data_IF_765094558782
#
_entry.id   IF_765094558782
#
_cell.length_a   1.000
_cell.length_b   1.000
_cell.length_c   1.000
_cell.angle_alpha   90.00
_cell.angle_beta   90.00
_cell.angle_gamma   90.00
#
_symmetry.space_group_name_H-M   'P 1'
#
loop_
_entity.id
_entity.type
_entity.pdbx_description
1 polymer ?
#
# COMPACT_ATOMS: atom_id res chain seq x y z
N UNK A 1 -33.73 -78.47 12.95
CA UNK A 1 -33.67 -77.54 14.30
C UNK A 1 -32.04 -76.99 14.15
N UNK A 2 -31.94 -75.42 14.53
CA UNK A 2 -32.11 -74.60 14.76
C UNK A 2 -31.54 -73.57 13.39
N UNK A 3 -32.55 -72.80 13.45
CA UNK A 3 -32.54 -71.33 12.45
C UNK A 3 -31.94 -70.72 13.18
N UNK A 4 -30.61 -70.36 13.00
CA UNK A 4 -30.32 -68.87 13.57
C UNK A 4 -30.19 -68.03 12.34
N UNK A 5 -31.02 -66.80 12.13
CA UNK A 5 -30.74 -65.45 11.59
C UNK A 5 -29.88 -64.92 11.55
N UNK A 6 -29.14 -64.57 10.30
CA UNK A 6 -27.76 -63.66 10.26
C UNK A 6 -28.66 -62.79 9.46
N UNK A 7 -29.12 -61.75 10.64
CA UNK A 7 -29.67 -60.22 9.88
C UNK A 7 -28.47 -59.17 10.15
N UNK A 8 -28.30 -59.07 8.65
CA UNK A 8 -27.77 -57.05 8.40
C UNK A 8 -26.92 -56.61 8.62
N UNK A 9 -25.90 -56.73 8.74
CA UNK A 9 -25.21 -55.16 8.94
C UNK A 9 -25.24 -54.36 8.09
N UNK A 10 -25.64 -53.65 7.34
CA UNK A 10 -25.64 -52.39 5.83
C UNK A 10 -24.73 -51.49 6.61
N UNK A 11 -23.55 -51.12 6.16
CA UNK A 11 -23.22 -50.18 6.76
C UNK A 11 -23.37 -49.19 5.69
N UNK A 12 -24.55 -48.25 5.99
CA UNK A 12 -25.15 -46.81 5.18
C UNK A 12 -23.73 -46.38 5.06
N UNK A 13 -23.46 -46.09 4.14
CA UNK A 13 -22.48 -45.18 3.21
C UNK A 13 -22.84 -43.92 3.13
N UNK A 14 -23.27 -43.55 4.16
CA UNK A 14 -23.72 -41.92 3.82
C UNK A 14 -22.78 -40.86 3.38
N UNK A 15 -22.78 -40.52 2.12
CA UNK A 15 -21.66 -39.82 1.47
C UNK A 15 -21.39 -38.70 2.34
N UNK A 16 -19.56 -38.33 2.89
CA UNK A 16 -19.47 -36.82 3.11
C UNK A 16 -19.55 -36.07 2.03
N UNK A 17 -20.77 -35.56 1.51
CA UNK A 17 -20.62 -33.81 0.91
C UNK A 17 -19.84 -33.36 1.28
N UNK A 18 -18.34 -33.07 1.44
CA UNK A 18 -17.59 -31.80 1.51
C UNK A 18 -18.30 -30.49 0.99
N UNK A 19 -18.14 -29.84 1.86
CA UNK A 19 -18.64 -28.73 1.20
C UNK A 19 -17.62 -27.86 0.57
N UNK A 20 -17.61 -27.63 -0.69
CA UNK A 20 -17.07 -27.26 -1.30
C UNK A 20 -16.03 -25.79 -0.61
N UNK A 21 -14.89 -25.23 -0.57
CA UNK A 21 -14.42 -24.63 0.22
C UNK A 21 -14.39 -23.06 -0.03
N UNK A 22 -15.35 -22.52 0.78
CA UNK A 22 -16.41 -21.14 0.37
C UNK A 22 -14.40 -19.99 0.28
N UNK A 23 -14.45 -18.98 -0.72
CA UNK A 23 -13.40 -18.37 -1.07
C UNK A 23 -13.90 -17.35 0.14
N UNK A 24 -12.57 -17.72 0.98
CA UNK A 24 -11.94 -16.83 2.41
C UNK A 24 -11.57 -15.43 1.66
N UNK A 25 -12.79 -14.61 1.83
CA UNK A 25 -12.86 -13.10 1.35
C UNK A 25 -11.59 -12.81 2.96
N UNK A 26 -10.48 -12.38 1.94
CA UNK A 26 -9.74 -11.72 2.89
C UNK A 26 -10.24 -10.08 3.35
N UNK A 27 -10.85 -10.37 4.57
CA UNK A 27 -11.06 -9.38 5.14
C UNK A 27 -10.22 -8.23 6.07
N UNK A 28 -10.50 -7.53 4.87
CA UNK A 28 -9.31 -6.35 5.70
C UNK A 28 -9.65 -6.44 7.18
N UNK A 29 -8.89 -6.80 8.21
CA UNK A 29 -9.35 -6.53 9.58
C UNK A 29 -8.72 -5.26 9.91
N UNK A 30 -9.48 -4.06 9.93
CA UNK A 30 -9.20 -2.98 10.72
C UNK A 30 -8.90 -3.43 12.06
N UNK A 31 -7.69 -3.19 12.21
CA UNK A 31 -7.18 -2.91 13.74
C UNK A 31 -7.49 -1.43 14.50
N UNK A 32 -8.20 -1.14 15.08
CA UNK A 32 -8.08 -0.42 15.72
C UNK A 32 -7.74 -0.17 16.91
N UNK A 33 -6.38 -0.22 17.09
CA UNK A 33 -5.90 0.37 18.23
C UNK A 33 -5.29 2.15 18.36
N UNK A 34 -6.40 2.28 19.51
CA UNK A 34 -5.86 3.67 20.16
C UNK A 34 -6.01 4.70 19.22
N UNK A 35 -7.26 5.13 18.76
CA UNK A 35 -7.49 6.25 17.75
C UNK A 35 -6.21 6.81 17.03
N UNK A 36 -5.47 6.15 15.89
CA UNK A 36 -4.19 6.32 15.83
C UNK A 36 -4.79 5.83 14.51
N UNK A 37 -5.61 6.64 13.38
CA UNK A 37 -5.31 6.30 12.02
C UNK A 37 -4.03 5.92 11.28
N UNK A 38 -4.07 4.55 11.19
CA UNK A 38 -2.74 4.15 10.45
C UNK A 38 -3.45 3.70 8.76
N UNK A 39 -2.62 5.04 8.19
CA UNK A 39 -3.20 4.89 6.64
C UNK A 39 -2.27 3.98 5.66
N UNK A 40 -2.31 2.76 5.90
CA UNK A 40 -1.54 1.85 4.86
C UNK A 40 -2.06 1.71 3.55
N UNK A 41 -1.21 2.51 2.40
CA UNK A 41 -1.22 2.66 1.41
C UNK A 41 -0.53 1.17 0.73
N UNK A 42 -1.01 0.49 -0.61
CA UNK A 42 -0.82 -0.42 -0.92
C UNK A 42 -0.61 -0.17 -2.14
N UNK A 43 0.98 0.08 -2.24
CA UNK A 43 1.73 0.17 -3.44
C UNK A 43 1.70 -0.93 -4.67
N UNK A 44 0.61 -0.69 -5.69
CA UNK A 44 0.99 -1.22 -7.00
C UNK A 44 1.89 -1.13 -8.04
N UNK A 45 2.60 -2.25 -8.24
CA UNK A 45 3.31 -2.11 -9.40
C UNK A 45 2.85 -1.36 -10.84
N UNK A 46 2.60 -0.49 -11.02
CA UNK A 46 2.02 -0.50 -12.37
C UNK A 46 3.22 -0.29 -13.37
N UNK A 47 2.93 -1.70 -14.28
CA UNK A 47 4.10 -1.21 -15.66
C UNK A 47 3.93 0.34 -16.05
N UNK A 48 4.56 1.10 -15.83
CA UNK A 48 4.15 2.25 -16.27
C UNK A 48 5.21 2.46 -17.86
N UNK A 49 4.65 2.92 -18.96
CA UNK A 49 5.56 3.61 -20.09
C UNK A 49 6.06 4.36 -19.27
N UNK A 50 7.63 4.70 -19.62
CA UNK A 50 8.70 5.47 -18.47
C UNK A 50 7.96 6.73 -19.03
N UNK A 51 7.77 7.82 -18.55
CA UNK A 51 7.27 9.00 -18.53
C UNK A 51 8.50 9.89 -17.53
N UNK A 52 9.07 10.66 -18.48
CA UNK A 52 9.81 11.60 -18.06
C UNK A 52 9.36 12.61 -17.13
N UNK A 53 9.76 12.68 -15.99
CA UNK A 53 9.21 14.23 -15.07
C UNK A 53 10.05 14.79 -14.80
N UNK A 54 9.50 16.36 -15.00
CA UNK A 54 10.10 17.53 -14.73
C UNK A 54 10.17 18.13 -13.72
N UNK A 55 10.63 18.09 -12.81
CA UNK A 55 10.24 18.95 -11.05
C UNK A 55 10.48 19.89 -11.16
N UNK A 56 9.55 20.86 -10.43
CA UNK A 56 9.49 22.12 -9.92
C UNK A 56 9.35 22.17 -8.57
N UNK A 57 9.62 23.39 -7.99
CA UNK A 57 9.19 24.01 -6.62
C UNK A 57 7.91 23.38 -6.06
N UNK A 58 8.05 22.66 -5.41
CA UNK A 58 6.27 21.85 -4.77
C UNK A 58 6.22 22.79 -3.37
N UNK A 59 4.95 22.78 -2.84
CA UNK A 59 4.69 23.26 -1.47
C UNK A 59 5.43 23.11 -0.09
N UNK A 60 5.05 24.10 0.67
CA UNK A 60 5.59 22.95 2.11
C UNK A 60 4.95 22.08 2.66
N UNK A 61 3.72 22.53 2.67
CA UNK A 61 3.01 21.15 2.89
C UNK A 61 1.49 21.30 1.98
N UNK A 62 1.14 19.39 2.70
CA UNK A 62 0.21 18.22 1.35
C UNK A 62 -1.17 18.00 2.47
N UNK A 63 -2.19 18.62 1.95
CA UNK A 63 -3.37 17.95 3.16
C UNK A 63 -3.56 16.94 2.29
N UNK A 64 -3.78 16.06 3.89
CA UNK A 64 -4.21 14.35 3.70
C UNK A 64 -5.43 14.16 3.05
N UNK A 65 -5.87 15.14 2.81
CA UNK A 65 -7.10 14.55 2.60
C UNK A 65 -7.29 14.82 0.64
N UNK A 66 -6.18 15.48 0.52
CA UNK A 66 -5.86 15.01 -1.00
C UNK A 66 -5.03 14.50 -1.55
N UNK A 67 -4.78 13.54 -0.82
CA UNK A 67 -4.06 12.23 -1.08
C UNK A 67 -4.82 10.60 -2.10
N UNK A 68 -4.73 10.24 -3.05
CA UNK A 68 -4.93 9.60 -3.46
C UNK A 68 -4.43 8.34 -3.43
N UNK A 69 -2.70 8.43 -3.08
CA UNK A 69 -2.01 7.25 -3.40
C UNK A 69 -0.74 8.21 -3.16
N UNK A 70 0.05 6.96 -2.95
CA UNK A 70 1.55 6.93 -3.02
C UNK A 70 2.43 5.76 -3.84
N UNK A 71 3.90 5.84 -4.26
CA UNK A 71 4.56 4.89 -4.79
C UNK A 71 6.41 5.58 -4.69
N UNK A 72 7.16 4.57 -4.05
CA UNK A 72 8.16 4.53 -4.02
C UNK A 72 8.76 5.11 -5.59
N UNK A 73 9.86 6.24 -6.14
CA UNK A 73 10.11 6.69 -7.17
C UNK A 73 11.91 6.32 -7.23
N UNK A 74 12.33 6.26 -5.48
CA UNK A 74 13.74 6.04 -5.37
C UNK A 74 14.00 5.71 -4.51
N UNK A 75 15.50 5.29 -4.01
CA UNK A 75 15.56 4.88 -2.70
C UNK A 75 15.12 6.20 -1.46
N UNK A 76 15.44 7.24 -1.56
CA UNK A 76 15.13 8.64 -1.01
C UNK A 76 14.02 9.45 -1.35
N UNK A 77 13.34 9.00 -2.07
CA UNK A 77 12.14 9.44 -2.62
C UNK A 77 10.72 8.90 -3.08
N UNK A 78 9.71 9.23 -2.17
CA UNK A 78 7.94 9.26 -2.47
C UNK A 78 7.31 9.84 -3.62
N UNK A 79 6.91 9.23 -4.43
CA UNK A 79 5.91 10.15 -5.35
C UNK A 79 4.14 10.17 -4.58
N UNK A 80 3.94 11.16 -4.17
CA UNK A 80 2.55 11.24 -3.71
C UNK A 80 1.19 11.78 -5.03
N UNK A 81 0.47 10.12 -5.45
CA UNK A 81 -0.68 10.96 -6.48
C UNK A 81 -1.77 11.35 -5.54
N UNK A 82 -1.83 13.11 -5.94
CA UNK A 82 -3.15 13.45 -5.65
C UNK A 82 -4.60 13.15 -6.17
N UNK A 83 -5.68 13.46 -5.67
CA UNK A 83 -6.78 13.22 -6.25
C UNK A 83 -7.21 13.81 -7.29
N UNK A 84 -6.44 15.24 -7.60
CA UNK A 84 -6.76 15.94 -9.05
C UNK A 84 -5.70 15.25 -9.72
N UNK A 85 -5.12 14.13 -9.82
CA UNK A 85 -4.23 13.41 -10.74
C UNK A 85 -2.77 14.01 -10.85
N UNK A 86 -2.43 15.23 -10.17
CA UNK A 86 -1.41 15.64 -9.82
C UNK A 86 -0.51 14.70 -9.14
N UNK A 87 0.86 15.23 -9.27
CA UNK A 87 1.95 14.09 -8.69
C UNK A 87 3.12 14.92 -7.52
N UNK A 88 3.44 15.12 -6.80
CA UNK A 88 4.18 15.29 -5.76
C UNK A 88 5.24 14.52 -5.32
N UNK A 89 6.40 15.17 -5.45
CA UNK A 89 7.64 13.96 -4.81
C UNK A 89 7.99 14.65 -3.66
N UNK A 90 7.88 13.78 -2.64
CA UNK A 90 8.43 13.79 -1.19
C UNK A 90 10.35 13.66 -1.36
N UNK A 91 11.36 14.24 -1.38
CA UNK A 91 12.36 13.74 -0.83
C UNK A 91 13.13 13.97 0.20
N UNK A 92 13.54 12.78 0.85
CA UNK A 92 13.90 12.32 2.05
C UNK A 92 15.42 13.10 2.05
N UNK A 93 15.58 13.74 3.24
CA UNK A 93 17.45 13.42 3.59
C UNK A 93 18.16 12.25 3.15
N UNK A 94 19.50 12.35 3.09
CA UNK A 94 20.36 11.36 1.95
C UNK A 94 20.18 9.58 2.77
N UNK A 95 20.07 9.81 4.34
CA UNK A 95 19.79 8.65 5.15
C UNK A 95 18.58 8.22 5.42
N UNK A 96 17.93 7.50 4.01
CA UNK A 96 17.09 6.84 4.34
C UNK A 96 17.03 5.56 4.16
N UNK A 97 17.61 4.24 5.07
CA UNK A 97 18.13 2.84 5.10
C UNK A 97 16.46 2.23 4.65
N UNK A 98 16.31 1.68 3.71
CA UNK A 98 15.62 0.64 3.43
C UNK A 98 13.84 0.61 3.41
N UNK A 99 13.91 1.91 2.65
CA UNK A 99 12.48 2.65 2.27
C UNK A 99 11.62 1.74 0.98
N UNK A 100 12.77 1.48 -0.01
CA UNK A 100 12.44 0.41 -1.03
C UNK A 100 12.57 -1.04 -0.04
N UNK A 101 13.18 -1.53 0.24
CA UNK A 101 13.19 -3.12 1.00
C UNK A 101 11.66 -3.64 1.11
N UNK A 102 10.47 -3.13 1.56
CA UNK A 102 9.40 -3.82 1.91
C UNK A 102 8.39 -3.02 1.44
N UNK A 103 8.70 -2.57 0.11
CA UNK A 103 7.47 -1.51 -0.87
C UNK A 103 6.12 -1.22 0.12
N UNK A 104 6.44 -0.60 1.52
CA UNK A 104 5.59 0.43 2.28
C UNK A 104 6.21 1.23 3.24
N UNK A 105 5.52 2.21 3.30
CA UNK A 105 6.00 3.31 4.20
C UNK A 105 4.35 3.50 5.40
N UNK A 106 4.97 4.16 6.51
CA UNK A 106 3.71 4.40 7.56
C UNK A 106 4.38 6.03 6.99
N UNK A 107 2.74 6.99 7.58
CA UNK A 107 3.12 8.32 7.73
C UNK A 107 2.10 8.54 8.67
N UNK A 108 2.42 9.50 9.99
CA UNK A 108 2.14 9.76 11.21
C UNK A 108 2.08 11.43 10.89
N UNK A 109 1.09 12.10 10.70
CA UNK A 109 1.09 13.41 10.74
C UNK A 109 0.26 14.01 11.80
N UNK A 110 0.72 15.09 12.41
CA UNK A 110 0.64 15.67 13.90
C UNK A 110 -0.90 16.09 13.50
N UNK A 111 -1.30 16.44 12.31
CA UNK A 111 -2.52 17.24 11.78
C UNK A 111 -2.82 16.62 10.44
N UNK A 112 -3.70 17.26 10.07
CA UNK A 112 -3.80 16.59 8.74
C UNK A 112 -3.27 17.35 7.30
N UNK A 113 -2.14 17.51 7.89
CA UNK A 113 -1.33 17.90 7.09
C UNK A 113 0.26 17.54 6.89
N UNK A 114 0.46 17.00 5.66
CA UNK A 114 1.95 16.36 5.74
C UNK A 114 3.16 17.54 5.22
N UNK A 115 3.85 17.79 5.91
CA UNK A 115 4.75 19.15 6.21
C UNK A 115 6.37 18.94 5.82
N UNK A 116 7.01 19.39 4.95
CA UNK A 116 8.43 19.23 4.60
C UNK A 116 9.51 20.22 6.32
N UNK A 117 10.12 18.78 6.50
CA UNK A 117 11.39 19.17 7.41
C UNK A 117 10.12 19.54 9.08
N UNK A 118 9.16 19.36 8.77
CA UNK A 118 8.36 18.41 9.78
C UNK A 118 7.80 17.39 10.24
N UNK A 119 7.48 16.50 9.49
CA UNK A 119 6.85 15.38 8.79
C UNK A 119 8.38 13.97 8.69
N UNK A 120 7.76 13.00 9.29
CA UNK A 120 9.11 11.74 9.19
C UNK A 120 7.98 10.16 8.65
N UNK A 121 9.11 9.97 7.53
CA UNK A 121 8.18 8.64 7.23
C UNK A 121 8.96 7.41 7.59
N UNK A 122 8.62 6.32 8.44
CA UNK A 122 8.49 5.18 8.90
C UNK A 122 8.42 4.13 7.65
N UNK A 123 9.80 3.32 7.49
CA UNK A 123 9.93 1.98 6.91
C UNK A 123 9.07 0.83 7.69
N UNK A 124 8.58 -0.16 6.93
CA UNK A 124 8.28 -1.01 7.60
C UNK A 124 8.92 -1.86 8.85
N UNK A 125 10.17 -1.74 8.42
CA UNK A 125 11.82 -2.33 9.67
C UNK A 125 12.67 -1.02 10.15
N UNK A 126 11.41 0.01 10.38
CA UNK A 126 11.47 0.53 11.72
C UNK A 126 12.42 1.84 11.11
N UNK A 127 13.35 1.70 10.00
CA UNK A 127 13.81 2.88 9.83
C UNK A 127 12.87 4.31 9.44
N UNK A 128 13.51 5.86 10.15
CA UNK A 128 12.25 6.70 10.22
C UNK A 128 13.53 8.12 9.29
N UNK A 129 12.70 8.26 8.29
CA UNK A 129 13.24 9.16 7.48
C UNK A 129 12.57 10.80 7.30
N UNK A 130 13.54 11.91 7.55
CA UNK A 130 12.47 13.12 7.59
C UNK A 130 11.70 13.45 5.76
N UNK A 131 10.92 14.40 5.58
CA UNK A 131 10.55 15.02 4.41
C UNK A 131 11.27 16.11 4.40
N UNK A 132 12.67 16.54 3.99
CA UNK A 132 13.31 17.42 3.61
C UNK A 132 12.37 18.83 2.56
N UNK A 133 12.09 17.90 1.49
CA UNK A 133 11.03 18.98 0.22
C UNK A 133 10.40 18.52 -0.34
N UNK A 134 9.44 19.07 -0.89
CA UNK A 134 8.61 18.73 -1.86
C UNK A 134 8.90 18.96 -3.02
N UNK A 135 8.97 18.56 -4.58
CA UNK A 135 9.00 19.01 -5.76
C UNK A 135 7.71 18.74 -6.47
N UNK A 136 6.92 19.38 -7.27
CA UNK A 136 5.87 19.17 -8.37
C UNK A 136 6.52 18.66 -9.72
N UNK A 137 5.89 17.37 -10.15
CA UNK A 137 6.09 17.01 -11.01
C UNK A 137 5.37 17.17 -12.10
N UNK A 138 5.99 17.07 -13.69
CA UNK A 138 5.13 17.86 -14.72
C UNK A 138 5.37 16.51 -15.58
N UNK A 139 4.80 15.74 -16.70
CA UNK A 139 4.85 15.23 -17.37
C UNK A 139 5.86 15.18 -18.71
N UNK A 140 6.81 14.84 -19.27
CA UNK A 140 7.22 15.56 -20.18
C UNK A 140 6.69 14.24 -21.06
N UNK A 141 5.89 14.70 -22.28
CA UNK A 141 5.29 14.02 -23.73
C UNK A 141 6.52 14.21 -24.45
N UNK A 142 7.38 12.71 -24.55
CA UNK A 142 8.22 12.96 -26.08
C UNK A 142 7.44 12.84 -27.08
N UNK A 143 7.50 13.93 -27.85
CA UNK A 143 7.23 13.10 -29.09
C UNK A 143 8.35 12.64 -29.77
N UNK A 144 7.96 11.03 -29.93
CA UNK A 144 8.17 10.08 -30.75
C UNK A 144 8.26 10.37 -32.08
N UNK A 145 8.99 11.35 -32.56
CA UNK A 145 9.34 11.44 -34.09
C UNK A 145 9.59 10.43 -34.84
N UNK A 146 8.05 10.05 -35.87
CA UNK A 146 8.16 8.78 -36.86
C UNK A 146 9.12 9.26 -38.41
#
# INVERSE_FOLDING_TARGET
MTLIALLGLIPALFGLAGDPPSPTREGVRRVVINQELVISIPIRPRQSQRVDWIEKKGPKCIGTERLAGAMLSGPSSIDFVLRDRSRIRAVMDDECPALDFYRGFYLHPDDERICARRDTIRSRVGGVCRIERFRRLFPQVKQVRR
#
